data_IF_536607894948
#
_entry.id   IF_536607894948
#
_cell.length_a   1.000
_cell.length_b   1.000
_cell.length_c   1.000
_cell.angle_alpha   90.00
_cell.angle_beta   90.00
_cell.angle_gamma   90.00
#
_symmetry.space_group_name_H-M   'P 1'
#
loop_
_entity.id
_entity.type
_entity.pdbx_description
1 polymer ?
#
# COMPACT_ATOMS: atom_id res chain seq x y z
N UNK A 1 7.71 -5.68 -14.34
CA UNK A 1 6.93 -6.09 -14.48
C UNK A 1 5.86 -5.21 -13.24
N UNK A 2 4.93 -4.25 -12.89
CA UNK A 2 4.82 -3.61 -11.77
C UNK A 2 3.66 -4.89 -11.11
N UNK A 3 5.08 -4.94 -9.70
CA UNK A 3 3.94 -5.82 -8.68
C UNK A 3 3.01 -5.43 -7.83
N UNK A 4 1.91 -6.43 -7.43
CA UNK A 4 0.64 -5.89 -7.13
C UNK A 4 0.65 -5.80 -5.60
N UNK A 5 1.34 -6.88 -4.99
CA UNK A 5 1.53 -7.90 -3.91
C UNK A 5 2.71 -8.22 -3.26
N UNK A 6 3.28 -8.47 -2.00
CA UNK A 6 4.54 -8.96 -1.89
C UNK A 6 4.58 -10.49 -2.18
N UNK A 7 3.36 -11.49 -2.91
CA UNK A 7 3.62 -12.60 -3.07
C UNK A 7 4.64 -12.78 -4.86
N UNK A 8 3.75 -11.47 -5.63
CA UNK A 8 4.57 -11.07 -6.71
C UNK A 8 5.89 -11.05 -6.73
N UNK A 9 6.44 -10.37 -5.76
CA UNK A 9 7.75 -9.72 -5.22
C UNK A 9 8.17 -10.83 -5.10
N UNK A 10 8.04 -12.02 -4.15
CA UNK A 10 8.62 -13.08 -3.87
C UNK A 10 9.11 -14.12 -5.04
N UNK A 11 8.31 -14.01 -5.59
CA UNK A 11 7.83 -14.55 -6.95
C UNK A 11 9.04 -14.14 -7.50
N UNK A 12 9.24 -12.80 -8.12
CA UNK A 12 10.02 -12.14 -8.67
C UNK A 12 11.45 -12.27 -8.25
N UNK A 13 11.58 -12.05 -6.94
CA UNK A 13 12.73 -12.54 -6.55
C UNK A 13 13.48 -13.96 -6.44
N UNK A 14 12.80 -15.23 -6.77
CA UNK A 14 12.83 -16.53 -7.19
C UNK A 14 13.39 -16.78 -7.93
N UNK A 15 13.24 -15.75 -9.36
CA UNK A 15 13.49 -15.47 -10.45
C UNK A 15 14.62 -15.02 -11.14
N UNK A 16 15.27 -14.10 -9.97
CA UNK A 16 16.39 -13.16 -10.07
C UNK A 16 17.40 -14.10 -10.53
N UNK A 17 18.64 -13.77 -11.35
CA UNK A 17 20.17 -14.43 -11.45
C UNK A 17 20.41 -13.17 -11.56
N UNK A 18 22.06 -13.38 -11.02
CA UNK A 18 23.36 -12.17 -11.20
C UNK A 18 23.80 -12.82 -11.91
N UNK A 19 24.82 -11.67 -13.49
CA UNK A 19 25.76 -12.30 -13.95
C UNK A 19 26.93 -12.77 -13.13
N UNK A 20 27.69 -13.41 -13.50
CA UNK A 20 28.84 -13.92 -12.85
C UNK A 20 30.11 -13.03 -13.86
N UNK A 21 31.20 -12.71 -12.95
CA UNK A 21 32.77 -12.49 -13.65
C UNK A 21 33.06 -13.82 -14.08
N UNK A 22 33.93 -13.27 -14.50
CA UNK A 22 35.21 -14.71 -15.46
C UNK A 22 36.00 -14.99 -14.28
N UNK A 23 36.60 -14.48 -13.30
CA UNK A 23 37.02 -15.29 -12.60
C UNK A 23 36.55 -14.91 -11.03
N UNK A 24 35.59 -15.65 -10.70
CA UNK A 24 35.46 -15.53 -9.06
C UNK A 24 34.17 -14.32 -9.08
N UNK A 25 32.93 -14.58 -8.10
CA UNK A 25 32.29 -14.15 -7.70
C UNK A 25 31.28 -13.51 -9.17
N UNK A 26 30.22 -12.08 -8.84
CA UNK A 26 28.88 -11.81 -9.17
C UNK A 26 29.81 -10.40 -9.96
N UNK A 27 29.07 -10.05 -10.74
CA UNK A 27 29.30 -9.06 -11.46
C UNK A 27 28.26 -7.78 -10.46
N UNK A 28 29.30 -6.80 -9.66
CA UNK A 28 28.44 -5.86 -9.08
C UNK A 28 27.49 -4.56 -9.72
N UNK A 29 27.81 -4.78 -11.08
CA UNK A 29 26.94 -3.42 -11.50
C UNK A 29 26.05 -4.23 -11.80
N UNK A 30 25.70 -5.66 -12.41
CA UNK A 30 24.73 -6.23 -12.46
C UNK A 30 24.02 -6.55 -11.17
N UNK A 31 24.81 -6.67 -9.94
CA UNK A 31 23.84 -7.48 -8.95
C UNK A 31 22.86 -5.70 -8.41
N UNK A 32 23.45 -4.53 -8.32
CA UNK A 32 22.97 -3.14 -7.85
C UNK A 32 21.69 -2.97 -9.16
N UNK A 33 22.03 -2.93 -10.21
CA UNK A 33 20.90 -2.74 -11.36
C UNK A 33 19.38 -3.76 -11.13
N UNK A 34 19.80 -5.00 -10.41
CA UNK A 34 18.83 -6.09 -10.27
C UNK A 34 17.92 -5.80 -9.19
N UNK A 35 18.85 -5.16 -7.95
CA UNK A 35 18.11 -4.16 -6.75
C UNK A 35 17.90 -3.03 -7.20
N UNK A 36 18.21 -2.03 -7.84
CA UNK A 36 17.13 -1.36 -8.07
C UNK A 36 15.89 -1.64 -9.14
N UNK A 37 15.83 -2.97 -9.81
CA UNK A 37 14.62 -3.28 -10.33
C UNK A 37 13.53 -3.71 -9.38
N UNK A 38 14.12 -4.71 -8.51
CA UNK A 38 13.42 -4.93 -7.52
C UNK A 38 13.06 -3.81 -6.17
N UNK A 39 13.93 -3.06 -5.90
CA UNK A 39 12.71 -1.84 -5.56
C UNK A 39 11.86 -1.42 -6.18
N UNK A 40 12.12 -0.79 -7.39
CA UNK A 40 10.90 -0.17 -7.94
C UNK A 40 9.60 -1.49 -8.55
N UNK A 41 9.88 -2.38 -8.19
CA UNK A 41 8.59 -3.39 -7.60
C UNK A 41 8.29 -3.77 -6.94
N UNK A 42 9.08 -3.12 -5.76
CA UNK A 42 8.12 -3.04 -4.00
C UNK A 42 7.49 -1.86 -4.32
N UNK A 43 7.86 -1.01 -4.67
CA UNK A 43 6.93 0.61 -4.42
C UNK A 43 5.96 0.49 -5.45
N UNK A 44 6.02 -0.51 -6.34
CA UNK A 44 4.96 -0.45 -7.28
C UNK A 44 3.44 -1.15 -6.16
N UNK A 45 4.24 -2.26 -5.45
CA UNK A 45 3.07 -3.19 -4.58
C UNK A 45 2.69 -2.11 -3.29
N UNK A 46 3.94 -1.83 -2.91
CA UNK A 46 3.51 -0.59 -1.85
C UNK A 46 2.31 0.65 -2.15
N UNK A 47 2.99 0.78 -3.22
CA UNK A 47 1.51 2.24 -3.36
C UNK A 47 0.49 1.90 -3.74
N UNK A 48 0.08 0.30 -4.60
CA UNK A 48 -1.30 -0.01 -4.69
C UNK A 48 -1.98 -0.90 -3.92
N UNK A 49 -1.75 -0.85 -2.58
CA UNK A 49 -1.67 -1.65 -1.55
C UNK A 49 -1.96 -0.69 -0.51
N UNK A 50 -1.33 1.25 -0.49
CA UNK A 50 -1.38 1.83 0.39
C UNK A 50 -2.89 2.49 -0.54
N UNK A 51 -3.08 2.86 -1.81
CA UNK A 51 -4.13 3.54 -2.68
C UNK A 51 -5.53 2.54 -2.01
N UNK A 52 -5.47 1.40 -2.02
CA UNK A 52 -6.52 0.26 -1.64
C UNK A 52 -7.24 0.99 -0.09
N UNK A 53 -5.62 0.96 1.16
CA UNK A 53 -5.88 1.32 2.12
C UNK A 53 -6.56 2.78 2.66
N UNK A 54 -5.72 3.60 1.74
CA UNK A 54 -6.68 5.16 1.76
C UNK A 54 -7.97 4.96 1.54
N UNK A 55 -8.68 4.52 0.31
CA UNK A 55 -9.75 3.98 -0.17
C UNK A 55 -10.80 3.80 1.37
N UNK A 56 -10.39 2.60 1.91
CA UNK A 56 -10.99 2.06 3.03
C UNK A 56 -11.01 3.35 3.93
N UNK A 57 -10.20 4.10 4.27
CA UNK A 57 -10.11 4.62 5.63
C UNK A 57 -10.95 6.39 5.06
N UNK A 58 -10.88 6.33 4.30
CA UNK A 58 -11.74 7.73 3.30
C UNK A 58 -13.26 7.39 3.84
N UNK A 59 -14.29 6.25 3.54
CA UNK A 59 -15.05 5.56 3.39
C UNK A 59 -15.37 5.88 4.61
N UNK A 60 -14.71 4.96 5.68
CA UNK A 60 -14.94 4.63 7.46
C UNK A 60 -14.96 6.21 7.63
N UNK A 61 -14.25 7.21 7.29
CA UNK A 61 -14.33 8.93 7.81
C UNK A 61 -15.80 9.29 7.32
N UNK A 62 -15.92 9.29 6.29
CA UNK A 62 -17.61 9.23 5.80
C UNK A 62 -18.89 9.03 7.15
N UNK A 63 -18.70 7.81 6.71
CA UNK A 63 -19.96 6.78 7.80
C UNK A 63 -19.09 7.73 9.29
N UNK A 64 -18.19 7.86 9.87
CA UNK A 64 -18.26 8.30 11.01
C UNK A 64 -18.95 9.65 10.97
N UNK A 65 -18.83 10.05 10.42
CA UNK A 65 -18.86 12.25 10.38
C UNK A 65 -20.27 12.44 9.83
N UNK A 66 -20.89 10.68 9.27
CA UNK A 66 -22.58 10.95 8.93
C UNK A 66 -22.98 10.42 10.38
N UNK A 67 -22.74 9.37 10.98
CA UNK A 67 -22.86 8.93 12.23
C UNK A 67 -23.48 10.33 13.09
N UNK A 68 -22.11 10.98 13.30
CA UNK A 68 -21.37 12.24 14.57
C UNK A 68 -22.76 12.87 14.02
N UNK A 69 -22.75 13.34 13.01
CA UNK A 69 -24.06 14.45 12.60
C UNK A 69 -25.08 13.86 13.09
N UNK A 70 -25.56 12.86 12.67
CA UNK A 70 -26.98 12.37 13.22
C UNK A 70 -27.44 12.01 14.46
N UNK A 71 -26.47 11.62 15.10
CA UNK A 71 -26.23 11.83 16.97
C UNK A 71 -26.33 13.21 17.45
N UNK A 72 -25.86 14.01 16.97
CA UNK A 72 -26.14 15.54 17.48
C UNK A 72 -27.21 16.36 16.86
N UNK A 73 -27.40 15.85 15.77
CA UNK A 73 -28.93 16.41 15.27
C UNK A 73 -30.21 15.97 16.04
N UNK A 74 -29.74 14.12 16.83
CA UNK A 74 -31.31 13.58 17.22
C UNK A 74 -31.07 14.43 18.57
N UNK A 75 -29.69 14.44 19.37
CA UNK A 75 -29.76 14.62 20.50
C UNK A 75 -30.18 16.36 20.65
N UNK A 76 -30.06 17.52 19.65
CA UNK A 76 -31.02 18.74 19.37
C UNK A 76 -32.27 18.62 19.86
N UNK A 77 -32.90 17.43 19.04
CA UNK A 77 -34.28 17.53 18.70
C UNK A 77 -34.65 16.80 19.88
N UNK A 78 -34.11 16.36 20.71
CA UNK A 78 -34.59 15.30 22.12
C UNK A 78 -34.67 16.26 23.37
N UNK A 79 -33.54 17.88 23.42
CA UNK A 79 -33.55 18.33 24.60
C UNK A 79 -34.66 19.92 24.38
N UNK A 80 -35.73 20.00 23.28
CA UNK A 80 -36.54 20.97 23.28
C UNK A 80 -37.97 21.16 24.24
N UNK A 81 -38.11 19.97 24.69
CA UNK A 81 -39.38 20.01 25.34
C UNK A 81 -39.39 19.58 26.21
N UNK A 82 -39.33 21.11 27.14
CA UNK A 82 -39.71 21.34 28.45
C UNK A 82 -39.80 22.18 28.96
N UNK A 83 -40.62 23.35 28.45
CA UNK A 83 -40.71 24.79 28.86
C UNK A 83 -42.16 25.08 28.95
#
# INVERSE_FOLDING_TARGET
MAAKDMEEIAAYMKTMRFRKKFIGGVDETDVWRQLEKLQKEYQSAFEAQREQSRALIREREAIIAGLKQQLTGGTRSRGGVNG
#
